data_IF_649916652686
#
_entry.id   IF_649916652686
#
_cell.length_a   1.000
_cell.length_b   1.000
_cell.length_c   1.000
_cell.angle_alpha   90.00
_cell.angle_beta   90.00
_cell.angle_gamma   90.00
#
_symmetry.space_group_name_H-M   'P 1'
#
loop_
_entity.id
_entity.type
_entity.pdbx_description
1 polymer ?
#
# COMPACT_ATOMS: atom_id res chain seq x y z
N UNK A 1 22.25 13.96 -64.23
CA UNK A 1 22.89 14.37 -62.80
C UNK A 1 22.44 13.61 -61.51
N UNK A 2 22.79 13.54 -60.65
CA UNK A 2 22.46 13.16 -59.11
C UNK A 2 21.38 12.55 -58.79
N UNK A 3 21.26 11.25 -58.27
CA UNK A 3 20.83 10.52 -57.01
C UNK A 3 20.71 11.46 -55.47
N UNK A 4 20.13 11.06 -54.15
CA UNK A 4 18.98 10.35 -54.02
C UNK A 4 18.35 11.02 -52.76
N UNK A 5 17.32 10.81 -52.51
CA UNK A 5 17.12 11.35 -50.74
C UNK A 5 15.73 11.95 -50.65
N UNK A 6 14.86 12.07 -50.34
CA UNK A 6 14.53 11.39 -48.79
C UNK A 6 13.44 10.84 -48.42
N UNK A 7 13.08 9.89 -47.71
CA UNK A 7 12.47 9.18 -46.83
C UNK A 7 11.85 10.02 -45.69
N UNK A 8 11.07 10.61 -45.15
CA UNK A 8 10.63 11.28 -44.17
C UNK A 8 9.75 10.43 -43.74
N UNK A 9 9.93 8.94 -42.98
CA UNK A 9 9.20 8.11 -42.21
C UNK A 9 9.43 9.20 -40.66
N UNK A 10 8.46 9.35 -40.76
CA UNK A 10 7.85 10.52 -39.24
C UNK A 10 8.21 9.27 -38.21
N UNK A 11 9.41 8.77 -37.75
CA UNK A 11 9.30 7.63 -36.61
C UNK A 11 8.93 8.96 -35.30
N UNK A 12 7.46 8.99 -35.05
CA UNK A 12 7.10 8.95 -33.57
C UNK A 12 7.73 8.20 -32.34
N UNK A 13 8.87 8.77 -31.96
CA UNK A 13 9.74 8.55 -31.04
C UNK A 13 8.46 8.78 -29.62
N UNK A 14 7.74 7.78 -29.05
CA UNK A 14 6.67 7.94 -28.44
C UNK A 14 7.92 7.70 -27.16
N UNK A 15 8.54 8.52 -26.43
CA UNK A 15 9.32 8.68 -25.39
C UNK A 15 8.15 8.01 -24.06
N UNK A 16 8.60 6.45 -24.17
CA UNK A 16 8.25 5.72 -22.70
C UNK A 16 8.49 6.43 -21.27
N UNK A 17 8.20 7.66 -21.20
CA UNK A 17 8.46 7.56 -19.77
C UNK A 17 8.14 6.63 -18.74
N UNK A 18 8.48 5.98 -18.12
CA UNK A 18 8.80 5.00 -17.63
C UNK A 18 7.91 5.00 -16.46
N UNK A 19 6.54 5.08 -16.15
CA UNK A 19 6.34 4.87 -15.04
C UNK A 19 6.65 4.16 -14.00
N UNK A 20 7.26 5.11 -12.95
CA UNK A 20 7.55 4.95 -11.77
C UNK A 20 6.42 5.54 -10.77
N UNK A 21 5.60 4.47 -11.26
CA UNK A 21 3.97 4.58 -10.59
C UNK A 21 4.58 5.44 -8.70
N UNK A 22 3.85 6.44 -8.56
CA UNK A 22 4.10 7.14 -7.45
C UNK A 22 3.55 6.04 -6.39
N UNK A 23 2.80 4.81 -6.50
CA UNK A 23 1.95 4.13 -5.78
C UNK A 23 2.80 3.09 -5.85
N UNK A 24 3.07 2.25 -4.59
CA UNK A 24 3.34 0.80 -4.34
C UNK A 24 2.75 0.30 -2.88
N UNK A 25 1.87 -0.75 -2.94
CA UNK A 25 1.96 -1.50 -2.07
C UNK A 25 2.23 -2.87 -2.37
N UNK A 26 2.29 -3.53 -1.23
CA UNK A 26 2.57 -5.08 -0.51
C UNK A 26 2.42 -5.52 0.51
N UNK A 27 1.00 -6.15 0.30
CA UNK A 27 0.43 -7.01 1.40
C UNK A 27 0.64 -8.34 1.28
N UNK A 28 1.29 -8.85 2.85
CA UNK A 28 2.14 -10.20 2.98
C UNK A 28 1.01 -10.83 3.71
N UNK A 29 0.01 -11.91 3.46
CA UNK A 29 -0.60 -12.63 4.60
C UNK A 29 -0.01 -13.26 5.40
N UNK A 30 -0.11 -13.55 6.67
CA UNK A 30 0.65 -14.49 7.83
C UNK A 30 0.53 -15.55 8.61
N UNK A 31 -1.56 -15.36 8.02
CA UNK A 31 -2.19 -15.99 9.08
C UNK A 31 -3.21 -16.78 8.07
N UNK A 32 -2.59 -17.89 6.92
CA UNK A 32 -3.44 -18.53 6.17
C UNK A 32 -4.74 -19.25 6.73
N UNK A 33 -5.01 -19.53 7.83
CA UNK A 33 -5.79 -19.93 8.81
C UNK A 33 -7.20 -19.21 9.06
N UNK A 34 -6.88 -17.65 8.94
CA UNK A 34 -8.06 -17.35 9.65
C UNK A 34 -8.22 -16.34 8.41
N UNK A 35 -9.58 -15.91 8.20
CA UNK A 35 -9.74 -15.75 6.98
C UNK A 35 -11.62 -14.90 7.50
N UNK A 36 -10.90 -13.64 8.37
CA UNK A 36 -12.36 -13.05 9.27
C UNK A 36 -12.85 -11.94 8.08
N UNK A 37 -14.13 -11.85 8.24
CA UNK A 37 -15.27 -11.24 6.95
C UNK A 37 -14.62 -9.86 6.55
N UNK A 38 -14.64 -9.07 5.82
CA UNK A 38 -13.99 -7.92 4.89
C UNK A 38 -14.68 -6.82 5.86
N UNK A 39 -14.29 -5.77 6.43
CA UNK A 39 -14.19 -4.45 7.78
C UNK A 39 -14.34 -3.56 6.21
N UNK A 40 -14.97 -2.46 6.67
CA UNK A 40 -15.00 -1.46 5.94
C UNK A 40 -13.77 -0.38 6.40
N UNK A 41 -13.11 -0.01 5.39
CA UNK A 41 -11.69 0.94 5.49
C UNK A 41 -11.88 1.99 6.51
N UNK A 42 -12.88 2.72 6.62
CA UNK A 42 -13.33 3.69 7.37
C UNK A 42 -13.56 2.75 8.96
N UNK A 43 -13.81 1.82 9.21
CA UNK A 43 -13.91 1.20 10.36
C UNK A 43 -12.99 0.70 11.25
N UNK A 44 -11.50 0.26 9.88
CA UNK A 44 -10.34 -0.15 10.20
C UNK A 44 -9.65 0.95 11.10
N UNK A 45 -8.87 0.74 12.38
CA UNK A 45 -8.59 1.65 13.27
C UNK A 45 -6.97 1.82 13.10
N UNK A 46 -6.51 2.86 12.77
CA UNK A 46 -5.06 3.02 13.28
C UNK A 46 -4.49 2.62 14.02
N UNK A 47 -3.27 2.39 14.86
CA UNK A 47 -2.97 2.25 15.98
C UNK A 47 -1.19 2.89 15.81
N UNK A 48 -0.45 3.32 17.11
CA UNK A 48 0.74 3.65 16.49
C UNK A 48 1.39 2.73 16.84
N UNK A 49 1.22 2.07 17.62
CA UNK A 49 2.36 1.22 17.96
C UNK A 49 1.56 -0.07 18.73
N UNK A 50 2.25 -1.48 18.81
CA UNK A 50 1.47 -2.78 19.34
C UNK A 50 1.40 -2.17 21.20
N UNK A 51 1.75 -1.37 21.82
CA UNK A 51 1.75 -1.24 22.83
C UNK A 51 0.54 -0.42 23.54
N UNK A 52 0.30 0.43 22.26
CA UNK A 52 -1.05 0.79 22.51
C UNK A 52 -2.50 0.31 22.58
N UNK A 53 -2.32 -1.38 22.31
CA UNK A 53 -3.76 -1.84 22.56
C UNK A 53 -3.31 -2.41 23.54
N UNK A 54 -4.52 -2.60 24.38
CA UNK A 54 -4.83 -3.13 25.76
C UNK A 54 -5.66 -4.67 25.69
N UNK A 55 -6.23 -4.94 24.44
CA UNK A 55 -6.77 -6.21 24.07
C UNK A 55 -6.04 -6.86 23.22
N UNK A 56 -6.42 -8.16 23.24
CA UNK A 56 -5.84 -9.00 22.61
C UNK A 56 -6.53 -9.18 21.08
N UNK A 57 -5.54 -9.37 20.28
CA UNK A 57 -5.06 -8.92 18.76
C UNK A 57 -4.62 -10.84 18.24
N UNK A 58 -4.47 -10.65 16.81
CA UNK A 58 -4.00 -11.72 15.95
C UNK A 58 -3.69 -11.07 14.68
N UNK A 59 -2.91 -11.38 14.40
CA UNK A 59 -2.25 -10.90 12.89
C UNK A 59 -2.62 -11.48 11.84
N UNK A 60 -3.01 -10.82 10.78
CA UNK A 60 -3.31 -11.52 9.60
C UNK A 60 -2.36 -11.29 8.46
N UNK A 61 -1.51 -10.20 8.45
CA UNK A 61 -0.89 -9.53 7.59
C UNK A 61 -0.44 -8.98 7.68
N UNK A 62 0.93 -8.28 6.96
CA UNK A 62 1.66 -7.43 7.05
C UNK A 62 1.18 -6.40 5.87
N UNK A 63 1.07 -4.74 5.73
CA UNK A 63 0.85 -4.08 4.68
C UNK A 63 2.22 -3.10 4.70
N UNK A 64 2.78 -3.07 3.66
CA UNK A 64 3.61 -1.83 2.86
C UNK A 64 2.77 -1.07 1.80
N UNK A 65 3.44 0.20 2.17
CA UNK A 65 3.37 1.13 1.02
C UNK A 65 3.44 2.27 0.66
N UNK A 66 3.58 2.97 -0.51
CA UNK A 66 4.35 4.65 -0.35
C UNK A 66 3.00 4.73 -1.78
N UNK A 67 2.73 6.02 -1.40
CA UNK A 67 1.65 7.22 -2.03
C UNK A 67 2.39 8.77 -1.94
N UNK A 68 1.83 9.84 -2.57
CA UNK A 68 1.98 11.29 -2.98
C UNK A 68 1.68 11.76 -1.84
N UNK A 69 0.89 11.33 -0.79
CA UNK A 69 0.72 12.32 0.29
C UNK A 69 -0.05 10.97 1.67
N UNK A 70 0.66 11.34 3.40
CA UNK A 70 0.53 10.25 4.42
C UNK A 70 -0.91 10.20 3.73
N UNK A 71 -1.91 10.61 3.64
CA UNK A 71 -3.18 10.45 3.63
C UNK A 71 -3.63 8.81 3.07
N UNK A 72 -3.39 9.19 1.57
CA UNK A 72 -3.53 8.68 0.39
C UNK A 72 -2.70 7.39 0.77
N UNK A 73 -1.46 7.33 1.36
CA UNK A 73 -0.75 6.12 1.89
C UNK A 73 -1.60 4.89 3.11
N UNK A 74 -2.04 6.22 4.13
CA UNK A 74 -2.97 5.47 5.01
C UNK A 74 -4.21 5.06 4.62
N UNK A 75 -5.06 5.68 4.30
CA UNK A 75 -6.18 5.24 3.31
C UNK A 75 -6.30 4.00 2.43
N UNK A 76 -5.07 4.14 1.89
CA UNK A 76 -4.87 2.77 0.69
C UNK A 76 -4.24 1.60 1.94
N UNK A 77 -3.23 2.11 2.98
CA UNK A 77 -3.53 0.59 4.26
C UNK A 77 -5.01 0.24 4.73
N UNK A 78 -5.41 0.82 5.17
CA UNK A 78 -6.69 1.09 5.71
C UNK A 78 -7.39 -0.23 4.79
N UNK A 79 -7.50 0.29 3.61
CA UNK A 79 -8.60 -0.79 2.33
C UNK A 79 -7.86 -1.92 2.73
N UNK A 80 -6.64 -2.29 2.56
CA UNK A 80 -6.19 -3.41 2.14
C UNK A 80 -6.50 -4.30 3.88
N UNK A 81 -5.96 -3.75 4.77
CA UNK A 81 -6.49 -4.05 5.94
C UNK A 81 -7.73 -4.50 6.28
N UNK A 82 -8.83 -3.61 5.57
CA UNK A 82 -9.93 -3.80 5.75
C UNK A 82 -10.54 -4.94 4.35
N UNK A 83 -10.34 -4.75 3.96
CA UNK A 83 -10.15 -5.99 2.36
C UNK A 83 -9.95 -7.60 3.12
N UNK A 84 -9.08 -7.05 4.14
CA UNK A 84 -8.24 -8.55 4.86
C UNK A 84 -9.08 -9.02 6.23
N UNK A 85 -9.88 -8.32 6.22
CA UNK A 85 -10.88 -8.56 8.31
C UNK A 85 -10.61 -8.05 9.24
N UNK A 86 -9.28 -7.18 8.81
CA UNK A 86 -8.80 -6.49 10.03
C UNK A 86 -9.92 -5.42 10.84
N UNK A 87 -9.25 -5.55 12.05
CA UNK A 87 -9.92 -4.17 12.60
C UNK A 87 -8.95 -3.08 12.61
N UNK A 88 -7.92 -3.62 13.24
CA UNK A 88 -6.27 -2.87 13.48
C UNK A 88 -5.63 -2.65 12.24
N UNK A 89 -5.05 -1.46 12.13
CA UNK A 89 -3.71 -1.36 11.32
C UNK A 89 -2.61 -0.46 12.38
N UNK A 90 -1.56 -1.86 13.01
CA UNK A 90 -0.92 -1.63 13.70
C UNK A 90 0.25 -1.35 12.78
N UNK A 91 0.65 0.20 13.39
CA UNK A 91 1.75 1.01 12.82
C UNK A 91 3.16 0.04 13.28
N UNK A 92 4.16 -0.54 12.14
CA UNK A 92 5.73 -0.80 13.05
C UNK A 92 6.49 0.30 12.92
N UNK A 93 6.10 1.76 11.98
CA UNK A 93 7.04 2.64 12.34
C UNK A 93 6.22 3.80 11.82
N UNK A 94 6.13 4.86 12.13
CA UNK A 94 5.39 6.08 11.75
C UNK A 94 5.47 6.58 10.09
N UNK A 95 4.51 6.88 10.09
CA UNK A 95 4.69 7.41 8.57
C UNK A 95 5.61 8.73 8.34
N UNK A 96 6.65 8.19 7.74
CA UNK A 96 7.57 9.24 7.03
C UNK A 96 7.45 9.26 5.63
N UNK A 97 8.26 10.41 5.06
CA UNK A 97 8.46 10.70 3.85
C UNK A 97 10.34 10.43 3.25
N UNK A 98 10.25 9.77 1.89
CA UNK A 98 11.48 9.70 1.75
C UNK A 98 11.19 9.27 0.14
N UNK A 99 12.37 9.83 -0.66
CA UNK A 99 12.07 10.32 -2.25
C UNK A 99 10.83 10.40 -2.80
N UNK A 100 10.41 11.61 -2.16
CA UNK A 100 9.04 12.38 -3.09
C UNK A 100 7.94 11.49 -2.33
N UNK A 101 7.88 10.47 -1.59
CA UNK A 101 6.74 9.47 -1.43
C UNK A 101 6.66 9.50 -0.07
N UNK A 102 5.29 9.50 0.43
CA UNK A 102 5.00 8.93 1.93
C UNK A 102 4.93 7.05 2.15
N UNK A 103 5.74 6.84 2.97
CA UNK A 103 6.00 5.51 3.25
C UNK A 103 5.50 5.01 4.65
N UNK A 104 4.51 4.27 4.43
CA UNK A 104 3.63 3.27 5.74
C UNK A 104 4.04 2.04 5.90
N UNK A 105 4.63 1.18 6.85
CA UNK A 105 4.43 -0.06 7.72
C UNK A 105 3.67 -0.30 8.65
N UNK A 106 2.93 -1.26 8.42
CA UNK A 106 2.02 -1.83 9.35
C UNK A 106 1.59 -3.14 9.77
N UNK A 107 0.84 -3.51 10.68
CA UNK A 107 0.09 -4.92 10.64
C UNK A 107 -1.24 -5.17 10.33
N UNK A 108 -1.88 -5.86 9.79
CA UNK A 108 -3.12 -5.64 9.54
C UNK A 108 -3.69 -6.78 10.72
N UNK A 109 -4.11 -6.14 11.98
CA UNK A 109 -4.50 -7.61 12.89
C UNK A 109 -6.30 -7.15 13.12
N UNK A 110 -6.89 -8.55 13.23
CA UNK A 110 -8.35 -8.61 14.02
C UNK A 110 -7.89 -8.65 15.85
N UNK A 111 -9.23 -8.42 16.09
CA UNK A 111 -9.48 -8.79 17.59
C UNK A 111 -9.57 -10.07 18.07
N UNK A 112 -8.95 -10.35 18.41
CA UNK A 112 -8.89 -11.75 19.02
C UNK A 112 -10.32 -12.34 19.64
N UNK A 113 -11.20 -13.05 19.21
CA UNK A 113 -12.30 -13.76 19.87
C UNK A 113 -12.09 -14.67 20.74
N UNK A 114 -12.33 -14.30 21.97
CA UNK A 114 -12.51 -14.64 23.29
C UNK A 114 -13.58 -15.77 23.82
#
# INVERSE_FOLDING_TARGET
MRLPLSSCLALVVLVSSGCASAYSSLYKETNHQLHPAPVAAKDVRVVKSRDDLSSAWTELGVYRGHAPTVNEAMETAKQQCGNAGANYYILNTEPFQSEGSWKVDGVCAVKAVQ
#
